data_IF_244152577097
#
_entry.id   IF_244152577097
#
_cell.length_a   1.000
_cell.length_b   1.000
_cell.length_c   1.000
_cell.angle_alpha   90.00
_cell.angle_beta   90.00
_cell.angle_gamma   90.00
#
_symmetry.space_group_name_H-M   'P 1'
#
loop_
_entity.id
_entity.type
_entity.pdbx_description
1 polymer ?
#
# COMPACT_ATOMS: atom_id res chain seq x y z
N UNK A 1 -5.79 -9.87 11.78
CA UNK A 1 -5.57 -9.67 10.41
C UNK A 1 -6.52 -8.38 10.45
N UNK A 2 -6.63 -7.21 10.39
CA UNK A 2 -7.60 -6.36 9.89
C UNK A 2 -7.90 -5.97 8.43
N UNK A 3 -8.97 -6.51 7.89
CA UNK A 3 -9.53 -6.18 6.32
C UNK A 3 -10.41 -4.72 6.64
N UNK A 4 -9.19 -3.76 6.45
CA UNK A 4 -10.63 -2.52 5.75
C UNK A 4 -11.83 -2.52 4.56
N UNK A 5 -12.59 -2.33 4.81
CA UNK A 5 -13.50 -2.08 3.64
C UNK A 5 -14.04 -0.62 3.45
N UNK A 6 -14.67 -0.34 2.16
CA UNK A 6 -15.40 0.77 2.26
C UNK A 6 -14.07 2.16 1.79
N UNK A 7 -13.49 1.85 1.26
CA UNK A 7 -12.38 2.80 1.09
C UNK A 7 -13.00 3.52 -0.53
N UNK A 8 -13.21 4.75 -1.16
CA UNK A 8 -13.10 5.11 -2.05
C UNK A 8 -12.39 6.07 -2.83
N UNK A 9 -12.01 5.69 -3.88
CA UNK A 9 -10.80 6.36 -4.76
C UNK A 9 -11.58 6.95 -6.30
N UNK A 10 -11.44 7.79 -5.99
CA UNK A 10 -11.98 8.75 -6.88
C UNK A 10 -10.41 9.06 -7.50
N UNK A 11 -10.54 9.24 -9.19
CA UNK A 11 -9.59 9.95 -10.11
C UNK A 11 -10.30 10.17 -11.34
N UNK A 12 -9.52 11.33 -12.19
CA UNK A 12 -9.82 11.32 -13.33
C UNK A 12 -8.58 10.99 -14.40
N UNK A 13 -8.72 10.56 -15.46
CA UNK A 13 -7.74 10.03 -16.50
C UNK A 13 -7.24 11.21 -17.04
N UNK A 14 -6.21 11.51 -17.33
CA UNK A 14 -5.70 12.46 -18.31
C UNK A 14 -5.44 12.40 -19.63
N UNK A 15 -6.82 11.48 -20.01
CA UNK A 15 -7.15 11.39 -21.68
C UNK A 15 -7.56 12.83 -22.40
N UNK A 16 -8.74 12.60 -23.51
CA UNK A 16 -8.99 13.57 -24.15
C UNK A 16 -10.04 13.82 -23.84
N UNK A 17 -10.61 12.50 -23.09
CA UNK A 17 -11.66 12.79 -22.81
C UNK A 17 -12.49 13.28 -21.35
N UNK A 18 -11.35 13.08 -20.46
CA UNK A 18 -11.34 13.36 -19.03
C UNK A 18 -11.80 12.44 -18.67
N UNK A 19 -11.79 11.23 -18.52
CA UNK A 19 -12.71 10.27 -18.13
C UNK A 19 -12.59 10.31 -16.31
N UNK A 20 -14.12 10.53 -15.84
CA UNK A 20 -14.32 9.71 -14.07
C UNK A 20 -13.97 8.41 -13.94
N UNK A 21 -13.53 8.05 -13.04
CA UNK A 21 -13.15 6.96 -12.57
C UNK A 21 -12.85 6.79 -10.93
N UNK A 22 -13.99 5.68 -10.68
CA UNK A 22 -14.41 5.41 -9.15
C UNK A 22 -14.10 4.08 -8.88
N UNK A 23 -13.46 3.84 -7.76
CA UNK A 23 -12.92 2.52 -7.54
C UNK A 23 -13.29 2.28 -5.67
N UNK A 24 -13.89 1.42 -5.37
CA UNK A 24 -14.12 1.23 -4.30
C UNK A 24 -13.45 0.08 -4.02
N UNK A 25 -13.24 -0.15 -2.66
CA UNK A 25 -12.22 -0.85 -2.09
C UNK A 25 -12.61 -2.03 -1.39
N UNK A 26 -12.83 -3.12 -2.09
CA UNK A 26 -13.71 -4.38 -1.22
C UNK A 26 -12.96 -5.41 -0.18
N UNK A 27 -11.88 -5.12 -0.40
CA UNK A 27 -10.72 -6.08 0.60
C UNK A 27 -9.49 -5.52 0.40
N UNK A 28 -9.15 -5.26 1.66
CA UNK A 28 -7.00 -4.91 1.62
C UNK A 28 -6.87 -6.20 2.88
N UNK A 29 -5.60 -6.24 1.94
CA UNK A 29 -4.56 -7.12 3.03
C UNK A 29 -3.34 -7.09 3.01
N UNK A 30 -2.71 -6.06 4.24
CA UNK A 30 -1.35 -5.61 4.62
C UNK A 30 -0.18 -7.00 5.09
N UNK A 31 0.62 -6.97 4.49
CA UNK A 31 1.70 -8.17 5.13
C UNK A 31 2.89 -7.04 5.02
N UNK A 32 3.98 -7.91 6.19
CA UNK A 32 5.16 -7.62 6.62
C UNK A 32 6.28 -8.17 6.25
N UNK A 33 7.07 -8.10 5.47
CA UNK A 33 8.22 -8.46 4.91
C UNK A 33 9.74 -7.95 5.58
N UNK A 34 10.19 -8.77 6.52
CA UNK A 34 11.52 -8.27 7.19
C UNK A 34 12.96 -9.58 6.73
N UNK A 35 13.25 -8.72 5.83
CA UNK A 35 14.86 -9.97 5.63
C UNK A 35 15.84 -9.54 6.90
N UNK A 36 16.51 -10.25 7.06
CA UNK A 36 17.36 -10.67 8.02
C UNK A 36 18.10 -10.22 7.19
N UNK A 37 19.13 -9.03 7.27
CA UNK A 37 20.71 -8.78 6.96
C UNK A 37 21.82 -9.38 7.90
N UNK A 38 22.59 -9.92 6.89
CA UNK A 38 24.00 -10.66 7.90
C UNK A 38 24.37 -9.61 8.84
N UNK A 39 24.20 -8.53 8.78
CA UNK A 39 24.70 -7.90 10.31
C UNK A 39 23.41 -7.06 10.24
N UNK A 40 22.16 -7.84 11.04
CA UNK A 40 20.86 -7.39 11.80
C UNK A 40 20.85 -5.99 12.42
N UNK A 41 22.06 -5.20 12.82
CA UNK A 41 21.94 -3.95 13.91
C UNK A 41 22.87 -2.66 13.43
N UNK A 42 22.83 -2.70 11.63
CA UNK A 42 22.85 -1.14 11.42
C UNK A 42 21.19 -1.15 10.68
N UNK A 43 20.90 -1.42 9.47
CA UNK A 43 20.05 -0.93 8.67
C UNK A 43 18.77 -2.24 8.79
N UNK A 44 17.72 -2.57 9.41
CA UNK A 44 16.87 -3.14 9.05
C UNK A 44 16.05 -2.73 7.33
N UNK A 45 16.00 -4.40 6.74
CA UNK A 45 15.12 -3.58 5.23
C UNK A 45 13.72 -4.49 5.60
N UNK A 46 12.76 -3.59 5.48
CA UNK A 46 11.46 -3.65 6.06
C UNK A 46 10.60 -3.04 4.31
N UNK A 47 9.82 -4.34 3.83
CA UNK A 47 8.67 -4.19 2.82
C UNK A 47 7.24 -4.27 3.62
N UNK A 48 6.59 -3.50 3.44
CA UNK A 48 5.45 -3.02 3.64
C UNK A 48 4.36 -3.61 1.97
N UNK A 49 3.96 -4.70 2.00
CA UNK A 49 3.38 -5.34 1.00
C UNK A 49 1.66 -4.62 0.86
N UNK A 50 0.32 -4.06 0.39
CA UNK A 50 -0.65 -3.91 0.52
C UNK A 50 -0.93 -4.58 -0.63
N UNK A 51 -2.12 -5.62 -0.53
CA UNK A 51 -3.37 -5.92 -1.50
C UNK A 51 -3.94 -5.59 -1.64
N UNK A 52 -4.18 -4.62 -2.19
CA UNK A 52 -6.02 -4.25 -2.76
C UNK A 52 -6.91 -4.99 -3.51
N UNK A 53 -8.01 -4.93 -3.37
CA UNK A 53 -9.12 -5.79 -4.26
C UNK A 53 -10.15 -4.83 -4.55
N UNK A 54 -10.47 -4.25 -5.20
CA UNK A 54 -10.70 -2.78 -6.13
C UNK A 54 -12.66 -3.31 -6.86
N UNK A 55 -13.78 -2.96 -6.77
CA UNK A 55 -14.40 -2.91 -7.84
C UNK A 55 -14.32 -1.42 -7.91
N UNK A 56 -14.76 -1.50 -9.63
CA UNK A 56 -15.35 -0.31 -10.61
C UNK A 56 -16.35 -0.02 -10.71
N UNK A 57 -17.00 0.75 -9.91
CA UNK A 57 -18.02 1.41 -9.83
C UNK A 57 -19.02 2.05 -11.19
N UNK A 58 -18.48 2.98 -11.65
CA UNK A 58 -18.81 4.03 -12.62
C UNK A 58 -17.62 4.83 -14.20
N UNK A 59 -18.34 4.19 -15.11
CA UNK A 59 -17.59 4.89 -16.07
C UNK A 59 -18.32 5.24 -16.99
N UNK A 60 -18.22 6.94 -16.95
CA UNK A 60 -19.14 7.38 -17.97
C UNK A 60 -18.60 7.25 -19.68
N UNK A 61 -19.58 6.77 -20.19
CA UNK A 61 -19.32 6.63 -21.75
C UNK A 61 -18.49 5.48 -22.13
N UNK A 62 -19.22 4.32 -22.89
CA UNK A 62 -19.05 2.99 -24.18
C UNK A 62 -17.70 2.86 -24.76
N UNK A 63 -17.44 1.71 -24.22
CA UNK A 63 -16.99 1.05 -25.28
C UNK A 63 -16.03 -0.79 -24.64
N UNK A 64 -16.48 -1.55 -24.84
CA UNK A 64 -16.07 -2.45 -24.07
C UNK A 64 -14.67 -3.30 -24.51
N UNK A 65 -13.61 -2.22 -25.78
CA UNK A 65 -12.60 -2.50 -26.07
C UNK A 65 -11.98 -1.87 -25.50
N UNK A 66 -12.22 -0.11 -24.91
CA UNK A 66 -11.66 0.23 -24.22
C UNK A 66 -10.98 -0.04 -22.77
N UNK A 67 -11.46 -0.70 -22.15
CA UNK A 67 -11.61 -1.39 -21.29
C UNK A 67 -9.99 -1.65 -20.51
N UNK A 68 -9.34 -2.30 -20.84
CA UNK A 68 -8.24 -3.27 -20.43
C UNK A 68 -6.92 -1.97 -20.21
N UNK A 69 -6.52 -1.09 -21.42
CA UNK A 69 -5.54 0.41 -21.08
C UNK A 69 -6.43 0.87 -20.31
N UNK A 70 -7.48 1.62 -19.85
CA UNK A 70 -8.03 2.02 -18.77
C UNK A 70 -8.02 1.50 -17.11
N UNK A 71 -8.68 0.10 -17.00
CA UNK A 71 -8.33 -0.62 -15.77
C UNK A 71 -6.66 -0.83 -15.40
N UNK A 72 -5.68 -1.10 -16.42
CA UNK A 72 -4.19 -0.88 -16.61
C UNK A 72 -4.09 0.54 -15.90
N UNK A 73 -4.25 1.73 -16.13
CA UNK A 73 -3.91 2.82 -15.88
C UNK A 73 -4.70 3.15 -15.00
N UNK A 74 -6.13 2.96 -14.04
CA UNK A 74 -6.99 3.44 -13.36
C UNK A 74 -5.95 2.33 -12.23
N UNK A 75 -5.38 1.07 -12.45
CA UNK A 75 -4.90 0.44 -11.13
C UNK A 75 -3.40 1.02 -10.40
N UNK A 76 -2.65 1.56 -11.71
CA UNK A 76 -0.95 2.51 -11.42
C UNK A 76 -1.27 3.25 -10.90
N UNK A 77 -2.11 4.14 -11.30
CA UNK A 77 -2.80 5.64 -10.59
C UNK A 77 -2.88 4.74 -8.84
N UNK A 78 -3.88 3.94 -8.85
CA UNK A 78 -4.01 3.97 -7.42
C UNK A 78 -2.70 3.14 -6.16
N UNK A 79 -2.25 2.59 -7.19
CA UNK A 79 -1.32 1.88 -6.89
C UNK A 79 0.32 2.73 -6.44
N UNK A 80 0.35 3.69 -7.10
CA UNK A 80 1.28 4.35 -7.06
C UNK A 80 0.74 5.70 -5.77
N UNK A 81 -0.51 6.21 -5.61
CA UNK A 81 -0.79 6.73 -5.01
C UNK A 81 -0.76 6.57 -3.33
N UNK A 82 -1.46 5.10 -3.25
CA UNK A 82 -1.62 4.36 -1.84
C UNK A 82 0.07 4.40 -1.41
N UNK A 83 1.17 3.88 -2.54
CA UNK A 83 2.46 3.55 -2.09
C UNK A 83 2.98 5.12 -1.64
N UNK A 84 2.88 6.04 -2.75
CA UNK A 84 3.04 7.37 -2.03
C UNK A 84 3.13 7.94 -0.82
N UNK A 85 1.60 8.15 -0.19
CA UNK A 85 0.98 8.31 0.90
C UNK A 85 1.26 7.07 1.58
N UNK A 86 1.80 6.25 1.65
CA UNK A 86 2.32 5.32 2.72
C UNK A 86 3.60 5.02 2.99
N UNK A 87 4.64 5.64 1.66
CA UNK A 87 5.31 6.28 1.88
C UNK A 87 6.04 7.48 2.74
N UNK A 88 5.48 8.62 2.74
CA UNK A 88 4.93 10.01 3.35
C UNK A 88 4.65 9.56 4.81
N UNK A 89 4.02 8.70 4.88
CA UNK A 89 3.45 8.40 6.70
C UNK A 89 4.70 7.69 7.66
N UNK A 90 5.28 6.83 6.70
CA UNK A 90 6.14 6.16 7.63
C UNK A 90 7.57 7.07 7.36
N UNK A 91 7.81 8.41 6.39
CA UNK A 91 8.59 8.95 6.71
C UNK A 91 8.67 10.01 7.79
N UNK A 92 6.93 10.54 7.81
CA UNK A 92 6.71 11.00 8.76
C UNK A 92 6.78 10.87 10.57
N UNK A 93 6.89 9.05 10.38
CA UNK A 93 6.64 8.32 11.86
C UNK A 93 8.37 8.39 12.18
N UNK A 94 9.25 8.02 10.97
CA UNK A 94 10.49 8.11 11.35
C UNK A 94 11.21 9.11 11.69
N UNK A 95 11.12 10.33 11.12
CA UNK A 95 11.96 11.51 10.21
C UNK A 95 11.55 12.35 11.28
N UNK A 96 9.96 12.78 11.52
CA UNK A 96 9.23 13.79 11.98
C UNK A 96 8.78 13.92 13.58
N UNK A 97 8.50 12.50 13.81
CA UNK A 97 7.74 11.81 15.39
C UNK A 97 8.54 10.65 15.55
N UNK A 98 9.36 10.28 15.58
CA UNK A 98 10.85 9.55 15.95
C UNK A 98 9.46 8.09 16.49
N UNK A 99 8.39 7.84 16.15
CA UNK A 99 7.48 6.59 16.60
C UNK A 99 7.22 5.65 15.88
N UNK A 100 6.78 4.63 16.11
CA UNK A 100 6.63 3.35 15.20
C UNK A 100 5.06 2.82 15.93
N UNK A 101 3.94 3.29 15.11
CA UNK A 101 2.85 3.40 15.38
C UNK A 101 2.71 1.97 14.59
N UNK A 102 3.50 1.03 13.35
CA UNK A 102 3.38 0.35 12.74
C UNK A 102 3.60 -0.86 13.50
N UNK A 103 4.60 -0.76 14.21
CA UNK A 103 4.60 -1.68 15.51
C UNK A 103 5.59 -2.74 14.56
N UNK A 104 6.56 -2.57 13.64
CA UNK A 104 7.67 -2.92 12.88
C UNK A 104 8.74 -3.39 14.10
N UNK A 105 8.80 -2.90 15.20
CA UNK A 105 10.07 -3.19 16.12
C UNK A 105 9.83 -4.49 16.75
N UNK A 106 8.35 -4.76 16.94
CA UNK A 106 8.41 -6.19 17.61
C UNK A 106 8.16 -7.09 16.46
N UNK A 107 7.88 -7.16 14.94
CA UNK A 107 8.14 -7.65 14.29
C UNK A 107 9.39 -8.15 13.80
N UNK A 108 10.03 -7.03 14.05
CA UNK A 108 11.70 -7.28 13.90
C UNK A 108 12.03 -8.06 15.07
N UNK A 109 11.62 -8.26 16.09
CA UNK A 109 12.02 -8.71 17.52
C UNK A 109 11.56 -10.26 17.21
N UNK A 110 10.74 -10.19 16.09
CA UNK A 110 10.51 -12.00 16.23
C UNK A 110 11.63 -13.06 14.85
N UNK A 111 12.29 -12.04 14.42
CA UNK A 111 13.64 -12.56 13.48
C UNK A 111 14.70 -12.12 14.35
N UNK A 112 14.83 -11.19 15.39
CA UNK A 112 16.05 -10.96 15.86
C UNK A 112 15.63 -10.89 17.60
N UNK A 113 16.02 -11.59 18.26
CA UNK A 113 15.37 -11.73 19.79
C UNK A 113 16.46 -11.28 20.74
N UNK A 114 17.56 -10.40 20.09
CA UNK A 114 18.57 -10.17 21.09
C UNK A 114 18.19 -8.01 20.79
N UNK A 115 17.02 -7.80 19.85
CA UNK A 115 16.23 -6.50 19.89
C UNK A 115 15.33 -6.29 20.54
N UNK A 116 15.87 -5.10 21.59
CA UNK A 116 14.95 -4.61 22.87
C UNK A 116 14.27 -3.23 22.38
N UNK A 117 13.11 -3.21 22.64
CA UNK A 117 12.82 -1.57 22.04
C UNK A 117 13.13 -0.49 22.23
N UNK A 118 14.43 -0.45 23.13
CA UNK A 118 15.31 0.28 23.03
C UNK A 118 16.63 0.78 21.87
N UNK A 119 16.93 -0.63 21.78
CA UNK A 119 17.47 -1.13 20.61
C UNK A 119 16.73 -0.33 19.06
N UNK A 120 15.57 -0.87 19.00
CA UNK A 120 14.89 -0.23 18.21
C UNK A 120 14.51 0.99 17.70
N UNK A 121 14.44 1.38 19.25
CA UNK A 121 14.29 3.04 19.09
C UNK A 121 15.33 3.73 18.71
N UNK A 122 16.53 3.43 18.52
CA UNK A 122 17.66 3.63 18.18
C UNK A 122 17.62 3.39 16.58
N UNK A 123 17.72 2.46 16.42
CA UNK A 123 17.75 1.93 14.61
C UNK A 123 16.56 2.46 14.08
N UNK A 124 15.62 3.17 14.28
CA UNK A 124 14.30 2.94 13.88
C UNK A 124 14.25 4.32 12.97
N UNK A 125 14.70 5.24 13.17
CA UNK A 125 15.01 6.59 12.08
C UNK A 125 15.85 6.12 10.87
N UNK A 126 16.71 4.98 10.68
CA UNK A 126 17.48 4.27 9.66
C UNK A 126 17.33 3.31 9.04
N UNK A 127 15.80 2.50 9.66
CA UNK A 127 15.07 1.76 9.18
C UNK A 127 14.94 1.78 7.30
N UNK A 128 15.50 0.70 6.32
CA UNK A 128 14.47 1.04 4.98
C UNK A 128 13.32 0.63 5.23
N UNK A 129 12.49 1.27 4.96
CA UNK A 129 11.35 0.48 4.90
C UNK A 129 10.53 1.31 3.60
N UNK A 130 10.31 0.21 2.50
CA UNK A 130 9.76 0.19 1.40
C UNK A 130 8.15 -0.26 1.46
N UNK A 131 7.11 0.62 0.84
CA UNK A 131 5.45 0.69 0.75
C UNK A 131 5.70 0.31 -0.51
N UNK A 132 4.96 -1.08 -0.72
CA UNK A 132 4.05 -1.66 -2.30
C UNK A 132 3.02 -1.96 -2.19
N UNK A 133 2.28 -1.33 -3.00
CA UNK A 133 1.35 -1.55 -3.31
C UNK A 133 0.53 -2.51 -4.70
N UNK A 134 -0.37 -3.73 -4.63
CA UNK A 134 -0.52 -4.36 -5.34
C UNK A 134 -2.13 -4.28 -5.61
N UNK A 135 -2.69 -3.49 -6.79
CA UNK A 135 -3.66 -3.24 -6.64
C UNK A 135 -4.87 -5.07 -7.94
N UNK A 136 -5.82 -5.25 -7.44
CA UNK A 136 -6.53 -6.00 -8.41
C UNK A 136 -7.98 -5.60 -8.54
N UNK A 137 -8.21 -5.21 -9.52
CA UNK A 137 -9.18 -4.37 -9.96
C UNK A 137 -10.47 -5.42 -10.49
N UNK A 138 -11.66 -5.77 -9.79
CA UNK A 138 -12.49 -7.27 -10.05
C UNK A 138 -13.37 -6.56 -10.83
N UNK A 139 -14.27 -6.90 -11.81
CA UNK A 139 -15.39 -6.51 -12.45
C UNK A 139 -16.57 -7.59 -11.46
N UNK A 140 -17.45 -6.54 -10.96
CA UNK A 140 -18.66 -7.48 -10.41
C UNK A 140 -19.25 -7.60 -11.74
N UNK A 141 -19.63 -8.46 -11.95
CA UNK A 141 -20.11 -8.88 -12.92
C UNK A 141 -21.61 -8.99 -12.71
N UNK A 142 -23.26 -8.42 -13.07
CA UNK A 142 -24.03 -7.82 -12.85
C UNK A 142 -24.98 -9.77 -12.03
N UNK A 143 -25.11 -9.39 -10.78
CA UNK A 143 -25.80 -10.56 -10.81
C UNK A 143 -27.11 -10.26 -11.24
N UNK A 144 -27.83 -10.91 -12.14
CA UNK A 144 -29.11 -10.77 -12.83
C UNK A 144 -29.82 -12.12 -12.13
#
# INVERSE_FOLDING_TARGET
MKIIKNGIYEFQLHDRAKTHVVIENIKSHVSYQIKPTKNLTKKPHITIDIKLKGELKEFMKSKKLINRIYWTKSKKEVEKRITQQGEDLVQSFKKKQNIDPLGLGLRYRSKDKAMTPEKWQDIYPDADVQVKCHMKIVQTGVSQ
#
